data_IF_227691871443
#
_entry.id   IF_227691871443
#
_cell.length_a   1.000
_cell.length_b   1.000
_cell.length_c   1.000
_cell.angle_alpha   90.00
_cell.angle_beta   90.00
_cell.angle_gamma   90.00
#
_symmetry.space_group_name_H-M   'P 1'
#
loop_
_entity.id
_entity.type
_entity.pdbx_description
1 polymer ?
#
# COMPACT_ATOMS: atom_id res chain seq x y z
N UNK A 1 -13.09 4.22 4.40
CA UNK A 1 -13.28 3.37 5.39
C UNK A 1 -12.03 2.26 5.89
N UNK A 2 -11.54 2.20 7.19
CA UNK A 2 -10.30 0.92 7.18
C UNK A 2 -10.54 -0.39 7.06
N UNK A 3 -9.90 -0.49 5.91
CA UNK A 3 -10.22 -2.14 5.54
C UNK A 3 -10.11 -3.46 6.55
N UNK A 4 -10.88 -4.27 6.20
CA UNK A 4 -10.88 -4.75 7.97
C UNK A 4 -11.65 -6.45 7.30
N UNK A 5 -11.40 -7.49 7.84
CA UNK A 5 -11.96 -8.76 7.88
C UNK A 5 -11.80 -9.12 8.89
N UNK A 6 -12.44 -10.83 8.38
CA UNK A 6 -12.11 -11.86 9.12
C UNK A 6 -11.53 -13.46 8.53
N UNK A 7 -10.71 -14.02 9.17
CA UNK A 7 -10.56 -15.48 8.45
C UNK A 7 -10.77 -17.23 9.46
N UNK A 8 -11.40 -17.83 8.84
CA UNK A 8 -12.11 -18.34 10.11
C UNK A 8 -11.81 -19.83 9.84
N UNK A 9 -11.52 -20.71 10.42
CA UNK A 9 -11.07 -22.22 10.93
C UNK A 9 -12.30 -22.71 11.70
N UNK A 10 -13.12 -23.64 11.30
CA UNK A 10 -14.22 -24.56 11.83
C UNK A 10 -13.20 -25.71 12.87
N UNK A 11 -13.84 -25.83 14.46
CA UNK A 11 -13.39 -27.00 15.01
C UNK A 11 -14.06 -27.78 14.72
N UNK A 12 -15.27 -27.87 15.07
CA UNK A 12 -16.72 -28.41 15.13
C UNK A 12 -18.11 -27.60 15.03
N UNK A 13 -18.90 -27.88 14.63
CA UNK A 13 -20.17 -27.56 15.02
C UNK A 13 -20.01 -26.52 15.93
N UNK A 14 -20.70 -25.20 15.76
CA UNK A 14 -20.66 -24.55 17.02
C UNK A 14 -19.18 -23.73 17.57
N UNK A 15 -18.34 -24.24 17.05
CA UNK A 15 -17.00 -23.62 17.25
C UNK A 15 -16.58 -23.53 16.36
N UNK A 16 -15.52 -22.04 16.70
CA UNK A 16 -14.54 -21.75 15.31
C UNK A 16 -13.04 -20.67 15.99
N UNK A 17 -11.71 -21.54 15.58
CA UNK A 17 -10.69 -20.15 15.36
C UNK A 17 -11.11 -19.34 14.44
N UNK A 18 -11.09 -17.85 14.68
CA UNK A 18 -10.90 -17.09 14.02
C UNK A 18 -9.65 -15.97 13.81
N UNK A 19 -9.50 -15.07 13.17
CA UNK A 19 -8.26 -14.22 13.09
C UNK A 19 -9.14 -13.26 12.39
N UNK A 20 -9.84 -12.05 13.46
CA UNK A 20 -10.16 -10.55 13.13
C UNK A 20 -8.69 -9.49 13.05
N UNK A 21 -8.92 -8.60 11.46
CA UNK A 21 -8.13 -8.40 11.56
C UNK A 21 -8.78 -6.60 11.03
N UNK A 22 -7.78 -5.61 11.46
CA UNK A 22 -8.25 -3.88 11.01
C UNK A 22 -6.82 -3.49 10.53
N UNK A 23 -6.92 -2.25 9.38
CA UNK A 23 -5.98 -1.46 9.19
C UNK A 23 -6.34 0.00 10.15
N UNK A 24 -5.44 0.33 10.48
CA UNK A 24 -5.55 1.50 11.33
C UNK A 24 -4.53 2.46 10.16
N UNK A 25 -4.03 3.31 11.01
CA UNK A 25 -3.24 4.39 10.26
C UNK A 25 -2.46 4.24 9.06
N UNK A 26 -2.47 5.00 7.93
CA UNK A 26 -1.37 4.75 7.08
C UNK A 26 -0.70 6.03 6.81
N UNK A 27 0.47 5.71 6.24
CA UNK A 27 1.40 6.65 6.02
C UNK A 27 1.56 6.54 4.83
N UNK A 28 1.60 7.96 4.00
CA UNK A 28 1.53 7.87 2.73
C UNK A 28 3.17 8.32 2.18
N UNK A 29 3.58 8.87 3.40
CA UNK A 29 4.70 9.09 3.53
C UNK A 29 5.88 8.28 3.19
N UNK A 30 5.98 6.89 4.44
CA UNK A 30 6.47 5.85 4.51
C UNK A 30 6.04 4.33 3.54
N UNK A 31 4.75 4.54 2.87
CA UNK A 31 4.09 3.72 2.06
C UNK A 31 4.28 2.59 3.07
N UNK A 32 3.35 2.64 4.24
CA UNK A 32 3.06 2.21 5.19
C UNK A 32 1.80 1.73 6.04
N UNK A 33 1.42 1.04 6.07
CA UNK A 33 -0.06 0.42 7.09
C UNK A 33 0.00 -0.14 8.35
N UNK A 34 -0.50 0.51 9.44
CA UNK A 34 -0.61 -0.37 10.52
C UNK A 34 -1.89 -1.35 10.13
N UNK A 35 -1.33 -2.44 11.10
CA UNK A 35 -2.40 -3.32 11.01
C UNK A 35 -3.05 -4.28 12.65
N UNK A 36 -3.82 -4.72 12.77
CA UNK A 36 -4.14 -4.98 14.08
C UNK A 36 -4.90 -6.20 14.03
N UNK A 37 -4.29 -7.57 14.25
CA UNK A 37 -4.82 -8.84 14.44
C UNK A 37 -5.35 -9.24 15.37
N UNK A 38 -6.19 -9.93 15.96
CA UNK A 38 -7.21 -10.59 16.83
C UNK A 38 -7.12 -12.01 16.93
N UNK A 39 -6.69 -12.90 17.34
CA UNK A 39 -6.74 -14.57 17.28
C UNK A 39 -7.83 -14.35 18.20
N UNK A 40 -9.23 -15.57 17.80
CA UNK A 40 -10.19 -15.43 18.79
C UNK A 40 -10.59 -16.54 18.73
N UNK A 41 -11.52 -17.10 19.76
CA UNK A 41 -11.90 -18.82 19.69
C UNK A 41 -13.65 -17.90 19.70
N UNK A 42 -14.50 -19.07 18.71
CA UNK A 42 -15.79 -18.53 19.36
C UNK A 42 -16.78 -19.57 19.06
N UNK A 43 -17.58 -19.41 20.24
CA UNK A 43 -19.03 -20.04 20.45
C UNK A 43 -20.04 -19.61 19.74
N UNK A 44 -20.66 -20.59 19.06
CA UNK A 44 -21.77 -19.79 18.09
C UNK A 44 -23.23 -20.08 18.70
N UNK A 45 -23.62 -20.95 20.25
CA UNK A 45 -24.67 -21.24 20.75
C UNK A 45 -24.56 -21.36 22.35
N UNK A 46 -25.42 -21.32 22.41
CA UNK A 46 -25.51 -21.07 24.60
C UNK A 46 -24.96 -22.44 24.77
N UNK A 47 -25.01 -23.31 24.24
CA UNK A 47 -24.58 -25.03 24.99
C UNK A 47 -23.13 -25.18 24.71
N UNK A 48 -22.29 -24.48 23.70
CA UNK A 48 -21.08 -24.53 23.22
C UNK A 48 -20.14 -24.17 24.05
N UNK A 49 -19.66 -24.75 25.11
CA UNK A 49 -19.06 -24.25 25.94
C UNK A 49 -17.46 -25.45 26.40
N UNK A 50 -16.71 -24.34 26.28
CA UNK A 50 -15.13 -25.71 26.66
C UNK A 50 -14.94 -25.18 27.81
N UNK A 51 -14.39 -26.25 29.23
CA UNK A 51 -14.15 -26.00 30.52
C UNK A 51 -12.41 -26.94 30.12
N UNK A 52 -11.71 -25.44 29.84
CA UNK A 52 -10.37 -25.62 29.67
C UNK A 52 -9.47 -24.86 30.12
N UNK A 53 -9.37 -24.79 31.29
CA UNK A 53 -8.43 -23.30 31.77
C UNK A 53 -6.92 -23.60 32.11
N UNK A 54 -6.28 -25.13 31.58
CA UNK A 54 -4.55 -25.03 31.31
C UNK A 54 -4.38 -24.37 30.07
N UNK A 55 -3.21 -23.83 30.59
CA UNK A 55 -2.54 -23.00 29.84
C UNK A 55 -1.86 -23.53 28.34
N UNK A 56 -1.85 -23.33 27.35
CA UNK A 56 -2.07 -24.06 25.94
C UNK A 56 -1.09 -22.88 25.21
N UNK A 57 -0.49 -23.38 23.84
CA UNK A 57 0.30 -22.27 22.91
C UNK A 57 -0.45 -22.08 21.79
N UNK A 58 -0.19 -20.93 21.18
CA UNK A 58 -0.81 -20.58 19.99
C UNK A 58 0.46 -19.55 19.09
N UNK A 59 0.27 -19.52 18.29
CA UNK A 59 1.33 -18.54 16.87
C UNK A 59 0.19 -18.11 16.24
N UNK A 60 0.44 -16.60 15.78
CA UNK A 60 0.33 -15.60 14.73
C UNK A 60 1.30 -15.48 13.65
N UNK A 61 0.73 -15.63 12.54
CA UNK A 61 1.78 -14.90 11.67
C UNK A 61 0.98 -13.83 10.81
N UNK A 62 1.97 -12.77 10.48
CA UNK A 62 1.58 -11.23 9.94
C UNK A 62 2.25 -11.36 8.48
N UNK A 63 2.13 -11.19 7.42
CA UNK A 63 3.09 -11.27 6.19
C UNK A 63 4.34 -11.64 6.55
N UNK A 64 4.10 -12.64 7.14
CA UNK A 64 5.11 -13.73 7.19
C UNK A 64 6.08 -13.96 8.67
N UNK A 65 5.82 -12.57 9.42
CA UNK A 65 6.73 -12.84 10.71
C UNK A 65 5.46 -13.36 11.56
N UNK A 66 5.99 -14.04 12.64
CA UNK A 66 5.64 -14.87 13.10
C UNK A 66 5.33 -14.72 14.78
N UNK A 67 4.70 -14.89 15.35
CA UNK A 67 4.40 -13.89 17.06
C UNK A 67 3.84 -15.19 17.89
N UNK A 68 4.38 -16.10 18.64
CA UNK A 68 3.96 -16.87 19.49
C UNK A 68 3.26 -16.04 21.39
N UNK A 69 2.39 -16.97 21.55
CA UNK A 69 1.45 -16.60 22.74
C UNK A 69 0.90 -17.98 23.48
N UNK A 70 0.86 -17.48 24.52
CA UNK A 70 -0.10 -18.86 25.82
C UNK A 70 -1.40 -18.25 25.92
N UNK A 71 -3.07 -19.18 25.90
CA UNK A 71 -3.93 -18.70 26.32
C UNK A 71 -4.87 -20.29 27.17
N UNK A 72 -5.98 -19.43 27.29
CA UNK A 72 -6.72 -20.71 28.18
C UNK A 72 -7.79 -20.83 27.23
N UNK A 73 -8.32 -22.24 26.41
CA UNK A 73 -9.15 -22.16 25.56
C UNK A 73 -10.40 -22.33 26.80
N UNK A 74 -10.52 -21.88 27.94
CA UNK A 74 -11.90 -22.02 28.53
C UNK A 74 -12.67 -20.57 27.88
N UNK A 75 -14.47 -21.38 27.52
CA UNK A 75 -14.90 -20.37 26.84
C UNK A 75 -16.43 -20.79 26.78
N UNK A 76 -17.48 -19.51 27.04
CA UNK A 76 -18.86 -19.84 27.38
C UNK A 76 -19.75 -19.62 26.10
N UNK A 77 -20.86 -20.21 26.49
CA UNK A 77 -21.76 -20.11 25.23
C UNK A 77 -21.91 -18.79 24.41
N UNK A 78 -22.21 -19.02 23.63
CA UNK A 78 -22.25 -17.72 22.55
C UNK A 78 -21.41 -16.17 23.09
N UNK A 79 -19.96 -16.91 23.12
CA UNK A 79 -19.02 -15.99 23.64
C UNK A 79 -18.05 -16.10 22.29
N UNK A 80 -17.39 -14.56 21.93
CA UNK A 80 -16.04 -14.45 21.06
C UNK A 80 -14.69 -14.18 22.46
N UNK A 81 -13.89 -15.15 22.45
CA UNK A 81 -12.41 -14.73 22.89
C UNK A 81 -11.53 -14.27 22.59
N UNK A 82 -11.45 -13.13 22.96
CA UNK A 82 -9.99 -13.05 22.01
C UNK A 82 -8.53 -13.85 22.86
N UNK A 83 -7.88 -14.28 22.65
CA UNK A 83 -6.64 -15.08 23.12
C UNK A 83 -5.27 -14.18 22.70
N UNK A 84 -5.38 -13.13 21.68
CA UNK A 84 -4.12 -12.66 21.60
C UNK A 84 -4.50 -11.35 20.63
N UNK A 85 -3.65 -10.71 21.03
CA UNK A 85 -3.98 -9.34 19.67
C UNK A 85 -2.26 -8.69 19.62
N UNK A 86 -1.99 -8.29 18.39
CA UNK A 86 -0.96 -7.95 17.88
C UNK A 86 -1.07 -6.52 16.75
N UNK A 87 -0.30 -5.95 16.88
CA UNK A 87 -0.72 -4.83 15.97
C UNK A 87 1.25 -4.75 15.50
N UNK A 88 1.20 -4.53 13.97
CA UNK A 88 2.55 -4.33 13.54
C UNK A 88 2.61 -3.42 12.36
N UNK A 89 3.46 -2.80 12.09
CA UNK A 89 3.11 -1.92 10.40
C UNK A 89 3.91 -2.74 9.61
N UNK A 90 3.03 -2.42 8.02
CA UNK A 90 3.77 -3.78 7.10
C UNK A 90 4.03 -2.82 5.90
N UNK A 91 4.57 -2.69 4.76
CA UNK A 91 5.07 -2.00 3.75
C UNK A 91 4.19 -2.28 3.02
N UNK A 92 3.81 -1.40 2.15
CA UNK A 92 3.10 -1.80 0.70
C UNK A 92 4.12 -1.68 -0.43
N UNK A 93 3.45 -2.30 -1.48
CA UNK A 93 4.08 -2.82 -3.07
C UNK A 93 4.75 -0.95 -3.22
N UNK A 94 5.39 -1.02 -4.54
CA UNK A 94 5.85 0.44 -5.17
C UNK A 94 4.56 1.18 -5.03
N UNK A 95 3.80 0.58 -6.02
CA UNK A 95 2.47 1.09 -6.52
C UNK A 95 1.79 1.29 -5.16
N UNK A 96 1.81 1.24 -3.90
CA UNK A 96 0.78 1.43 -2.68
C UNK A 96 0.11 0.56 -2.31
N UNK A 97 -0.47 -0.75 -3.00
CA UNK A 97 -0.98 -1.77 -3.15
C UNK A 97 -0.51 -2.65 -1.97
N UNK A 98 -1.22 -3.42 -1.03
CA UNK A 98 -1.08 -4.44 -0.05
C UNK A 98 -2.26 -5.52 -0.19
N UNK A 99 -1.35 -6.93 -0.43
CA UNK A 99 -2.27 -8.19 0.36
C UNK A 99 -1.42 -8.54 1.54
N UNK A 100 -1.58 -8.32 2.68
CA UNK A 100 -1.23 -8.95 3.77
C UNK A 100 -1.69 -10.53 4.12
N UNK A 101 -1.03 -11.56 4.29
CA UNK A 101 -1.27 -12.78 4.92
C UNK A 101 -1.40 -12.84 6.24
N UNK A 102 -2.61 -13.68 6.69
CA UNK A 102 -2.44 -14.09 8.17
C UNK A 102 -2.69 -14.91 8.34
N UNK A 103 -1.89 -16.31 9.12
CA UNK A 103 -2.20 -17.45 9.94
C UNK A 103 -2.31 -17.45 11.56
N UNK A 104 -2.90 -18.21 12.02
CA UNK A 104 -3.50 -18.47 13.16
C UNK A 104 -3.04 -20.01 13.95
N UNK A 105 -2.28 -20.43 14.21
CA UNK A 105 -2.20 -21.90 14.80
C UNK A 105 -2.42 -21.70 16.15
N UNK A 106 -3.38 -22.83 16.85
CA UNK A 106 -4.00 -22.84 18.19
C UNK A 106 -3.60 -24.52 18.65
N UNK A 107 -2.87 -25.01 19.50
CA UNK A 107 -2.84 -26.46 20.08
C UNK A 107 -3.96 -25.99 21.31
N UNK A 108 -5.57 -26.43 21.14
CA UNK A 108 -6.75 -26.03 21.85
C UNK A 108 -6.69 -27.32 22.98
N UNK A 109 -6.56 -29.03 21.90
CA UNK A 109 -5.64 -29.52 23.29
C UNK A 109 -7.43 -30.40 23.80
N UNK A 110 -8.68 -30.14 23.67
CA UNK A 110 -9.94 -30.51 24.14
C UNK A 110 -10.57 -31.52 23.58
N UNK A 111 -11.23 -32.15 23.86
CA UNK A 111 -12.07 -33.51 23.84
C UNK A 111 -13.50 -32.71 23.65
N UNK A 112 -14.14 -32.49 22.61
CA UNK A 112 -15.49 -32.40 22.18
C UNK A 112 -16.75 -32.89 21.38
N UNK A 113 -17.68 -33.76 22.41
CA UNK A 113 -18.69 -34.30 22.17
C UNK A 113 -17.88 -35.92 21.83
N UNK A 114 -16.61 -36.25 22.59
CA UNK A 114 -15.94 -37.63 22.04
C UNK A 114 -15.53 -37.10 21.01
N UNK A 115 -14.63 -36.27 20.78
CA UNK A 115 -13.64 -36.16 19.76
C UNK A 115 -12.75 -35.50 20.08
N UNK A 116 -11.36 -35.99 20.08
CA UNK A 116 -10.08 -34.76 20.41
C UNK A 116 -9.87 -33.67 19.02
N UNK A 117 -9.74 -32.72 19.67
CA UNK A 117 -9.07 -31.50 18.92
C UNK A 117 -7.40 -30.96 19.36
N UNK A 118 -6.38 -31.31 18.52
CA UNK A 118 -5.56 -30.71 18.75
C UNK A 118 -5.24 -29.17 18.50
N UNK A 119 -4.31 -29.20 17.09
CA UNK A 119 -3.74 -28.43 16.23
C UNK A 119 -4.86 -27.70 15.72
N UNK A 120 -5.30 -26.61 15.59
CA UNK A 120 -6.18 -26.15 14.49
C UNK A 120 -5.59 -24.79 13.43
N UNK A 121 -6.28 -24.49 12.17
CA UNK A 121 -5.38 -23.00 12.07
C UNK A 121 -6.26 -22.62 11.42
N UNK A 122 -6.30 -21.31 11.45
CA UNK A 122 -7.13 -20.22 10.26
C UNK A 122 -6.13 -19.68 9.83
N UNK A 123 -5.80 -20.19 8.37
CA UNK A 123 -5.25 -18.79 7.34
C UNK A 123 -6.04 -18.50 6.08
N UNK A 124 -5.45 -17.34 5.69
CA UNK A 124 -6.15 -16.31 4.61
C UNK A 124 -4.96 -15.05 4.50
N UNK A 125 -5.44 -14.50 4.00
CA UNK A 125 -5.20 -12.99 3.26
C UNK A 125 -6.34 -11.41 3.40
N UNK A 126 -5.65 -10.87 3.41
CA UNK A 126 -6.75 -9.32 3.32
C UNK A 126 -6.15 -8.65 2.43
N UNK A 127 -6.86 -7.95 1.63
CA UNK A 127 -6.32 -6.61 0.87
C UNK A 127 -6.61 -5.19 1.65
N UNK A 128 -5.29 -4.37 1.62
CA UNK A 128 -5.50 -3.28 1.66
C UNK A 128 -5.91 -2.25 1.34
N UNK A 129 -6.30 -0.79 1.69
CA UNK A 129 -6.66 0.33 0.95
C UNK A 129 -5.27 0.90 -0.03
N UNK A 130 -5.13 1.28 -1.00
CA UNK A 130 -4.05 1.34 -1.63
C UNK A 130 -3.56 2.99 -0.97
N UNK A 131 -2.44 3.42 -0.99
CA UNK A 131 -1.75 4.19 -0.41
C UNK A 131 -1.19 5.04 -1.76
N UNK A 132 -1.98 6.46 -2.01
CA UNK A 132 -1.35 7.22 -3.04
C UNK A 132 0.19 7.05 -3.38
N UNK A 133 0.58 7.35 -4.97
CA UNK A 133 1.84 6.97 -4.87
C UNK A 133 2.18 8.15 -6.17
N UNK A 134 3.35 8.49 -6.40
CA UNK A 134 3.85 9.52 -6.72
C UNK A 134 3.12 9.50 -8.52
N UNK A 135 2.86 10.47 -8.93
CA UNK A 135 2.28 10.55 -10.48
C UNK A 135 3.55 10.21 -11.48
N UNK A 136 2.88 9.61 -12.29
CA UNK A 136 3.71 9.40 -13.48
C UNK A 136 3.23 10.44 -14.79
N UNK A 137 4.00 11.12 -15.07
CA UNK A 137 3.53 12.43 -15.87
C UNK A 137 3.81 11.88 -17.58
N UNK A 138 2.95 12.32 -18.16
CA UNK A 138 2.60 11.90 -19.80
C UNK A 138 2.85 13.42 -20.66
N UNK A 139 3.01 13.28 -21.73
CA UNK A 139 3.33 14.38 -22.78
C UNK A 139 2.19 14.40 -24.06
N UNK A 140 1.92 15.42 -23.97
CA UNK A 140 1.05 15.58 -25.56
C UNK A 140 1.80 14.94 -26.56
N UNK A 141 2.70 14.98 -26.84
CA UNK A 141 3.75 15.05 -27.74
C UNK A 141 4.98 14.05 -27.46
N UNK A 142 5.23 13.30 -28.49
CA UNK A 142 7.46 12.59 -28.39
C UNK A 142 7.84 13.50 -28.95
N UNK A 143 7.67 14.38 -29.72
CA UNK A 143 8.80 15.24 -30.33
C UNK A 143 7.74 16.94 -30.85
N UNK A 144 8.73 17.71 -29.95
CA UNK A 144 8.43 19.10 -30.01
C UNK A 144 9.01 20.23 -30.38
N UNK A 145 9.13 20.74 -31.38
CA UNK A 145 9.84 21.79 -31.85
C UNK A 145 10.30 23.19 -30.77
N UNK A 146 11.72 23.56 -30.49
CA UNK A 146 11.74 24.58 -29.45
C UNK A 146 11.03 26.63 -29.69
N UNK A 147 10.61 26.41 -28.89
CA UNK A 147 9.40 27.63 -28.94
C UNK A 147 7.94 27.52 -29.44
N UNK A 148 7.38 26.04 -29.21
CA UNK A 148 6.46 25.24 -29.43
C UNK A 148 6.19 24.64 -28.14
N UNK A 149 4.82 24.75 -27.71
CA UNK A 149 4.22 24.41 -26.53
C UNK A 149 4.07 23.39 -26.53
N UNK A 150 4.52 22.07 -25.26
CA UNK A 150 4.37 20.60 -25.14
C UNK A 150 3.09 20.78 -23.67
N UNK A 151 2.02 20.33 -23.58
CA UNK A 151 1.28 20.06 -22.58
C UNK A 151 1.93 18.40 -21.62
N UNK A 152 2.59 19.08 -20.37
CA UNK A 152 2.88 17.76 -19.31
C UNK A 152 1.29 17.87 -18.49
N UNK A 153 0.97 16.31 -18.42
CA UNK A 153 -0.15 15.60 -17.90
C UNK A 153 0.38 14.76 -16.85
N UNK A 154 -0.44 15.48 -15.53
CA UNK A 154 0.07 14.79 -14.31
C UNK A 154 -1.43 14.42 -13.81
N UNK A 155 -1.80 13.13 -13.75
CA UNK A 155 -2.79 12.74 -13.01
C UNK A 155 -2.84 12.25 -11.60
N UNK A 156 -3.81 12.96 -10.62
CA UNK A 156 -3.32 12.91 -9.46
C UNK A 156 -3.67 11.73 -8.86
N UNK A 157 -3.16 11.22 -7.88
CA UNK A 157 -3.44 9.96 -6.84
C UNK A 157 -4.10 10.38 -6.06
N UNK A 158 -4.19 11.57 -5.57
CA UNK A 158 -4.84 11.90 -4.33
C UNK A 158 -5.32 13.71 -4.64
N UNK A 159 -6.23 13.97 -4.28
CA UNK A 159 -6.68 15.85 -5.04
C UNK A 159 -5.69 16.25 -4.11
N UNK A 160 -5.43 16.24 -2.96
CA UNK A 160 -4.05 17.13 -2.07
C UNK A 160 -2.82 16.89 -2.52
N UNK A 161 -2.61 16.18 -4.02
CA UNK A 161 -1.40 16.27 -4.22
C UNK A 161 -1.21 17.11 -5.04
N UNK A 162 0.02 17.97 -5.16
CA UNK A 162 0.58 18.80 -6.05
C UNK A 162 2.13 18.43 -6.59
N UNK A 163 2.38 19.17 -7.29
CA UNK A 163 3.60 18.95 -8.56
C UNK A 163 4.66 19.73 -9.08
N UNK A 164 5.56 19.67 -9.16
CA UNK A 164 7.05 20.74 -8.99
C UNK A 164 7.41 19.82 -10.40
N UNK A 165 7.63 20.62 -11.55
CA UNK A 165 8.26 19.93 -12.52
C UNK A 165 9.67 20.89 -13.02
N UNK A 166 10.71 20.04 -13.22
CA UNK A 166 12.13 20.72 -13.82
C UNK A 166 11.92 19.90 -15.15
N UNK A 167 12.89 20.69 -15.89
CA UNK A 167 13.07 19.92 -17.24
C UNK A 167 15.02 20.12 -16.87
N UNK A 168 15.81 18.97 -17.82
CA UNK A 168 16.92 19.01 -17.99
C UNK A 168 17.03 18.88 -19.90
N UNK A 169 18.22 19.44 -20.11
CA UNK A 169 18.45 19.36 -21.86
C UNK A 169 20.04 19.54 -21.94
N UNK A 170 20.87 18.33 -22.54
CA UNK A 170 22.41 18.45 -22.45
C UNK A 170 22.89 19.10 -21.22
N UNK A 171 23.16 20.37 -20.48
CA UNK A 171 23.68 21.24 -19.43
C UNK A 171 22.83 21.78 -19.34
N UNK A 172 21.84 21.84 -20.02
CA UNK A 172 20.60 23.25 -19.12
C UNK A 172 19.65 22.56 -18.79
N UNK A 173 19.15 23.18 -17.37
CA UNK A 173 18.13 22.63 -16.75
C UNK A 173 17.52 23.87 -15.97
N UNK A 174 15.99 23.66 -15.53
CA UNK A 174 15.35 24.66 -14.62
C UNK A 174 14.28 24.26 -14.26
N UNK A 175 13.31 25.24 -13.79
CA UNK A 175 12.08 24.46 -13.29
C UNK A 175 11.14 25.29 -14.02
N UNK A 176 10.25 24.23 -14.51
CA UNK A 176 8.57 24.76 -15.41
C UNK A 176 7.43 25.26 -14.05
N UNK A 177 7.80 25.13 -12.81
CA UNK A 177 6.75 25.12 -12.43
C UNK A 177 6.34 24.57 -10.97
N UNK A 178 6.07 25.48 -9.74
CA UNK A 178 5.59 24.54 -8.28
C UNK A 178 4.51 24.52 -8.08
N UNK A 179 3.61 24.26 -7.38
CA UNK A 179 2.60 24.01 -7.22
C UNK A 179 1.54 23.71 -8.02
N UNK A 180 1.74 23.15 -9.02
CA UNK A 180 0.57 22.43 -10.37
C UNK A 180 -0.44 21.20 -10.03
N UNK A 181 -1.05 21.58 -10.66
CA UNK A 181 -2.75 21.09 -10.53
C UNK A 181 -1.98 19.51 -11.56
N UNK A 182 -3.05 19.28 -12.55
CA UNK A 182 -3.12 18.06 -12.91
C UNK A 182 -2.84 18.18 -14.53
N UNK A 183 -2.04 19.61 -15.10
CA UNK A 183 -1.41 19.66 -16.14
C UNK A 183 -0.98 20.88 -16.05
N UNK A 184 0.01 21.18 -17.25
CA UNK A 184 0.61 22.16 -17.24
C UNK A 184 1.07 22.55 -18.80
N UNK A 185 1.16 23.25 -19.71
CA UNK A 185 1.37 23.53 -20.40
C UNK A 185 3.09 24.48 -20.33
N UNK A 186 3.61 23.87 -21.25
CA UNK A 186 5.76 24.95 -21.27
C UNK A 186 5.78 25.07 -22.51
N UNK A 187 5.79 26.09 -22.74
CA UNK A 187 6.93 26.51 -24.29
C UNK A 187 8.31 25.90 -24.12
N UNK A 188 8.68 25.15 -24.89
CA UNK A 188 9.82 24.70 -25.05
C UNK A 188 10.93 25.39 -25.35
N UNK A 189 11.87 26.27 -24.17
CA UNK A 189 13.30 27.43 -24.80
C UNK A 189 13.61 27.09 -25.66
N UNK A 190 13.42 28.22 -27.13
CA UNK A 190 14.54 28.08 -28.07
C UNK A 190 15.96 28.00 -27.82
N UNK A 191 16.14 28.55 -26.54
CA UNK A 191 17.44 29.32 -26.29
C UNK A 191 17.67 27.50 -26.30
N UNK A 192 17.61 26.81 -25.99
CA UNK A 192 18.04 25.06 -25.24
C UNK A 192 19.25 24.55 -26.91
N UNK A 193 18.27 25.39 -28.27
CA UNK A 193 19.32 24.85 -29.63
C UNK A 193 20.61 25.10 -29.17
N UNK A 194 21.53 26.16 -28.13
CA UNK A 194 22.31 26.60 -27.98
C UNK A 194 23.51 25.12 -27.72
N UNK A 195 22.19 24.12 -26.86
CA UNK A 195 23.10 23.13 -26.50
C UNK A 195 23.45 21.93 -27.02
N UNK A 196 23.35 22.01 -28.68
CA UNK A 196 23.08 21.41 -29.67
C UNK A 196 23.61 21.75 -30.84
N UNK A 197 24.81 23.00 -30.88
CA UNK A 197 24.96 23.95 -32.03
C UNK A 197 24.80 22.83 -33.59
N UNK A 198 25.66 21.95 -33.48
CA UNK A 198 25.24 21.08 -34.50
C UNK A 198 24.38 19.88 -35.01
N UNK A 199 23.39 19.98 -33.97
CA UNK A 199 22.37 18.70 -33.80
C UNK A 199 21.15 19.50 -34.36
N UNK A 200 20.22 18.70 -35.36
CA UNK A 200 18.55 19.22 -35.26
C UNK A 200 17.64 18.68 -34.31
N UNK A 201 18.24 18.10 -33.18
CA UNK A 201 17.43 17.58 -32.04
C UNK A 201 17.85 16.96 -31.03
N UNK A 202 17.46 16.56 -29.64
CA UNK A 202 18.11 16.39 -28.54
C UNK A 202 16.93 15.68 -27.50
N UNK A 203 17.42 15.16 -26.14
CA UNK A 203 16.38 14.02 -25.36
C UNK A 203 16.22 15.54 -24.50
N UNK A 204 14.63 15.63 -24.33
CA UNK A 204 14.62 16.68 -23.41
C UNK A 204 13.99 15.69 -22.07
N UNK A 205 14.55 15.34 -20.74
CA UNK A 205 13.34 15.10 -19.80
C UNK A 205 13.17 16.07 -18.91
N UNK A 206 11.44 15.63 -18.77
CA UNK A 206 10.59 16.05 -17.52
C UNK A 206 10.72 15.84 -16.52
N UNK A 207 11.12 16.14 -15.48
CA UNK A 207 11.13 15.58 -14.04
C UNK A 207 10.07 16.18 -13.29
N UNK A 208 9.30 15.30 -12.75
CA UNK A 208 8.17 15.73 -12.06
C UNK A 208 7.99 14.90 -10.09
N UNK A 209 8.08 15.97 -9.27
CA UNK A 209 8.03 15.81 -7.84
C UNK A 209 6.66 15.86 -7.21
N UNK A 210 6.22 14.64 -7.30
CA UNK A 210 5.19 14.62 -6.18
C UNK A 210 4.81 15.51 -4.60
N UNK A 211 4.35 15.68 -4.43
CA UNK A 211 4.21 16.40 -3.05
C UNK A 211 2.58 16.13 -2.22
N UNK A 212 2.66 15.99 -1.26
CA UNK A 212 1.44 16.07 0.33
C UNK A 212 1.57 17.20 0.83
N UNK A 213 0.83 18.77 0.72
CA UNK A 213 1.63 19.38 1.18
C UNK A 213 2.99 19.50 1.20
N UNK A 214 3.76 19.67 2.42
CA UNK A 214 5.38 19.61 1.96
C UNK A 214 6.27 18.38 2.36
N UNK A 215 5.47 17.26 2.39
CA UNK A 215 5.75 15.51 1.97
C UNK A 215 6.17 15.35 0.51
N UNK A 216 7.45 15.14 -0.16
CA UNK A 216 7.90 14.88 -1.10
C UNK A 216 7.24 13.30 -1.35
N UNK A 217 5.82 12.72 -2.16
CA UNK A 217 5.33 11.42 -2.08
C UNK A 217 6.81 10.65 -3.23
N UNK A 218 7.28 11.37 -4.00
CA UNK A 218 8.35 10.64 -5.05
C UNK A 218 8.52 11.29 -6.72
N UNK A 219 9.17 10.78 -6.85
CA UNK A 219 9.78 11.48 -8.28
C UNK A 219 9.27 10.38 -9.37
N UNK A 220 9.13 11.03 -10.64
CA UNK A 220 8.87 10.23 -11.68
C UNK A 220 9.22 11.02 -12.62
N UNK A 221 9.89 10.84 -13.91
CA UNK A 221 10.23 11.54 -15.05
C UNK A 221 9.62 10.80 -16.75
N UNK A 222 9.46 11.71 -17.88
CA UNK A 222 9.31 11.49 -18.79
C UNK A 222 10.31 12.12 -19.50
N UNK A 223 10.07 11.89 -21.24
CA UNK A 223 11.52 12.47 -22.30
C UNK A 223 10.22 12.43 -22.98
N UNK A 224 10.80 13.45 -24.13
CA UNK A 224 10.52 13.92 -25.58
C UNK A 224 11.54 14.11 -26.40
N UNK A 225 11.53 14.54 -27.33
CA UNK A 225 12.63 15.15 -28.50
C UNK A 225 12.49 16.18 -28.86
N UNK A 226 12.61 16.84 -28.03
CA UNK A 226 13.08 18.66 -28.85
C UNK A 226 14.07 18.62 -30.39
N UNK A 227 13.25 19.26 -30.66
CA UNK A 227 14.26 20.29 -32.11
C UNK A 227 14.38 21.44 -32.46
N UNK A 228 15.25 21.91 -33.16
CA UNK A 228 15.33 22.69 -33.53
C UNK A 228 14.82 23.44 -34.58
N UNK A 229 14.07 24.71 -34.50
CA UNK A 229 12.97 24.50 -35.93
C UNK A 229 13.90 25.24 -37.57
N UNK A 230 13.28 24.80 -38.41
CA UNK A 230 14.18 24.87 -39.22
C UNK A 230 14.53 26.26 -40.07
N UNK A 231 13.60 27.63 -39.34
CA UNK A 231 14.20 29.02 -39.00
C UNK A 231 14.40 29.29 -38.39
N UNK A 232 15.70 29.65 -37.83
CA UNK A 232 16.17 30.20 -36.54
C UNK A 232 17.43 30.64 -37.27
#
# INVERSE_FOLDING_TARGET
>A
MAASGTIQAAIRTGYRLQIAWTVGSQSVANNTSSVTAKVQLVSTGSSYTINSSASKSGSLTINGTKYTFSFSAALNGNQTKTLFTKTVTVAHASDGSKTCAFAATCGINVTLGGTYYGNVTASGSGTFNTIPRATVPTLSASSVNMGASVTINMPRASGSFDHTLTYSFGKASGTIGSGLGTSKAWEVPISLASQIPSGTSGTCTITCKTYNGSTLIGTKSVSFKAKVPDAI
#
